data_IF_674123055617
#
_entry.id   IF_674123055617
#
_cell.length_a   1.000
_cell.length_b   1.000
_cell.length_c   1.000
_cell.angle_alpha   90.00
_cell.angle_beta   90.00
_cell.angle_gamma   90.00
#
_symmetry.space_group_name_H-M   'P 1'
#
loop_
_entity.id
_entity.type
_entity.pdbx_description
1 polymer ?
#
# COMPACT_ATOMS: atom_id res chain seq x y z
N UNK A 1 -30.25 -18.93 -28.32
CA UNK A 1 -30.52 -18.39 -26.82
C UNK A 1 -30.00 -19.18 -25.17
N UNK A 2 -30.05 -19.93 -25.26
CA UNK A 2 -28.80 -20.82 -24.13
C UNK A 2 -27.17 -20.22 -24.08
N UNK A 3 -27.02 -20.44 -25.76
CA UNK A 3 -25.21 -20.11 -25.41
C UNK A 3 -25.08 -18.36 -25.62
N UNK A 4 -25.95 -17.84 -26.06
CA UNK A 4 -25.83 -16.09 -25.65
C UNK A 4 -26.10 -15.95 -24.17
N UNK A 5 -26.86 -16.32 -23.40
CA UNK A 5 -26.99 -16.18 -21.97
C UNK A 5 -25.63 -16.45 -21.47
N UNK A 6 -25.28 -17.98 -21.53
CA UNK A 6 -23.90 -18.32 -21.10
C UNK A 6 -22.84 -17.30 -21.33
N UNK A 7 -22.16 -16.70 -22.80
CA UNK A 7 -21.47 -15.47 -22.80
C UNK A 7 -21.67 -14.39 -22.40
N UNK A 8 -23.11 -13.44 -22.06
CA UNK A 8 -23.53 -12.73 -21.03
C UNK A 8 -23.54 -12.91 -20.29
N UNK A 9 -23.82 -14.13 -18.88
CA UNK A 9 -23.56 -14.51 -17.84
C UNK A 9 -21.95 -14.58 -17.79
N UNK A 10 -21.00 -14.98 -18.49
CA UNK A 10 -19.46 -15.12 -18.03
C UNK A 10 -18.82 -13.83 -18.43
N UNK A 11 -19.93 -12.66 -19.15
CA UNK A 11 -18.97 -11.83 -19.64
C UNK A 11 -19.46 -10.35 -18.45
N UNK A 12 -20.59 -11.03 -17.82
CA UNK A 12 -20.89 -10.26 -16.47
C UNK A 12 -20.00 -10.49 -15.25
N UNK A 13 -19.22 -11.53 -15.03
CA UNK A 13 -18.47 -11.96 -14.08
C UNK A 13 -16.69 -11.68 -14.22
N UNK A 14 -16.87 -11.41 -15.35
CA UNK A 14 -15.03 -10.52 -15.68
C UNK A 14 -14.83 -9.02 -15.75
N UNK A 15 -16.43 -8.68 -15.22
CA UNK A 15 -16.47 -6.92 -14.53
C UNK A 15 -15.92 -7.23 -13.17
N UNK A 16 -14.76 -7.46 -12.80
CA UNK A 16 -13.84 -6.46 -11.95
C UNK A 16 -13.14 -5.85 -11.60
N UNK A 17 -13.14 -4.25 -12.31
CA UNK A 17 -12.32 -3.12 -12.16
C UNK A 17 -11.66 -3.21 -11.04
N UNK A 18 -9.96 -3.47 -10.73
CA UNK A 18 -8.89 -3.42 -9.60
C UNK A 18 -9.11 -1.42 -9.71
N UNK A 19 -9.91 -0.97 -8.51
CA UNK A 19 -9.79 -0.21 -8.44
C UNK A 19 -8.65 0.45 -7.61
N UNK A 20 -8.09 1.90 -7.68
CA UNK A 20 -7.31 1.79 -6.83
C UNK A 20 -7.54 2.53 -5.10
N UNK A 21 -6.95 1.84 -3.91
CA UNK A 21 -7.85 1.97 -2.59
C UNK A 21 -7.23 3.15 -2.57
N UNK A 22 -7.16 4.64 -2.09
CA UNK A 22 -6.70 5.32 -0.99
C UNK A 22 -7.20 5.19 0.36
N UNK A 23 -5.99 4.55 1.33
CA UNK A 23 -5.97 4.44 2.18
C UNK A 23 -5.85 5.97 3.88
N UNK A 24 -6.73 6.30 4.15
CA UNK A 24 -6.14 7.55 4.63
C UNK A 24 -6.50 9.04 4.02
N UNK A 25 -7.73 9.97 4.50
CA UNK A 25 -7.55 11.16 3.76
C UNK A 25 -7.45 12.13 4.61
N UNK A 26 -6.75 12.38 5.56
CA UNK A 26 -6.46 13.39 6.54
C UNK A 26 -5.15 14.07 5.68
N UNK A 27 -5.36 15.61 6.01
CA UNK A 27 -4.66 16.35 5.66
C UNK A 27 -3.76 16.86 6.49
N UNK A 28 -3.58 16.18 7.92
CA UNK A 28 -1.97 16.23 8.85
C UNK A 28 -1.30 15.85 8.05
N UNK A 29 0.10 16.82 8.60
CA UNK A 29 1.41 16.47 8.40
C UNK A 29 1.85 14.91 9.52
N UNK A 30 2.12 14.05 8.76
CA UNK A 30 2.57 13.33 9.58
C UNK A 30 4.04 12.33 8.91
N UNK A 31 4.44 11.77 9.77
CA UNK A 31 5.62 11.02 9.39
C UNK A 31 5.72 9.30 8.58
N UNK A 32 4.27 9.49 7.97
CA UNK A 32 3.41 8.09 7.77
C UNK A 32 3.57 7.77 6.28
N UNK A 33 3.73 6.94 5.73
CA UNK A 33 4.26 5.52 6.38
C UNK A 33 5.67 5.70 6.50
N UNK A 34 6.63 6.55 6.04
CA UNK A 34 7.81 6.25 5.95
C UNK A 34 8.39 7.93 6.68
N UNK A 35 8.83 7.59 7.98
CA UNK A 35 9.62 8.86 8.63
C UNK A 35 11.19 9.25 7.80
N UNK A 36 11.34 9.99 6.96
CA UNK A 36 12.84 10.75 6.25
C UNK A 36 13.32 11.43 6.94
N UNK A 37 13.11 12.03 8.59
CA UNK A 37 14.17 13.07 9.32
C UNK A 37 15.19 11.99 10.00
N UNK A 38 15.18 10.85 10.02
CA UNK A 38 16.41 9.99 10.19
C UNK A 38 16.04 8.88 9.32
N UNK A 39 17.71 8.74 9.01
CA UNK A 39 18.16 8.24 7.66
C UNK A 39 18.02 6.77 7.78
N UNK A 40 17.41 6.13 8.97
CA UNK A 40 17.69 4.42 9.00
C UNK A 40 16.02 4.50 9.78
N UNK A 41 14.86 5.32 9.66
CA UNK A 41 13.53 4.91 10.19
C UNK A 41 13.35 3.65 9.86
N UNK A 42 12.44 3.13 10.66
CA UNK A 42 11.12 2.13 10.02
C UNK A 42 10.41 2.12 10.93
N UNK A 43 9.14 1.80 10.46
CA UNK A 43 7.68 1.78 10.28
C UNK A 43 7.08 0.48 9.99
N UNK A 44 6.35 0.07 10.68
CA UNK A 44 4.82 -1.02 10.69
C UNK A 44 3.61 -0.37 10.86
N UNK A 45 2.56 -0.75 9.78
CA UNK A 45 1.33 -0.47 9.27
C UNK A 45 0.70 -1.62 9.29
N UNK A 46 -0.57 -1.94 10.25
CA UNK A 46 -1.49 -2.94 9.64
C UNK A 46 -2.66 -2.50 9.43
N UNK A 47 -3.38 -2.87 7.86
CA UNK A 47 -4.31 -2.59 6.99
C UNK A 47 -5.38 -3.56 7.14
N UNK A 48 -6.48 -3.53 8.07
CA UNK A 48 -7.76 -4.77 7.60
C UNK A 48 -8.19 -4.81 5.97
N UNK A 49 -8.43 -5.89 6.21
CA UNK A 49 -8.91 -6.71 4.43
C UNK A 49 -10.03 -5.47 3.59
N UNK A 50 -10.92 -5.25 4.68
CA UNK A 50 -12.06 -4.51 4.43
C UNK A 50 -11.64 -2.67 3.99
N UNK A 51 -10.42 -2.05 5.00
CA UNK A 51 -9.69 -0.84 4.93
C UNK A 51 -9.00 -0.84 3.43
N UNK A 52 -8.58 -1.94 3.06
CA UNK A 52 -7.77 -2.12 1.63
C UNK A 52 -8.74 -2.19 0.40
N UNK A 53 -10.10 -2.23 0.35
CA UNK A 53 -11.12 -3.07 -0.38
C UNK A 53 -10.69 -4.31 -1.06
N UNK A 54 -10.24 -5.21 -0.49
CA UNK A 54 -10.58 -6.63 -0.82
C UNK A 54 -10.78 -7.19 0.69
N UNK A 55 -12.14 -7.26 0.88
CA UNK A 55 -13.03 -7.64 2.05
C UNK A 55 -13.05 -9.92 1.89
N UNK A 56 -12.72 -10.38 0.94
CA UNK A 56 -12.78 -11.36 0.30
C UNK A 56 -11.11 -11.87 0.22
N UNK A 57 -9.80 -11.23 0.50
CA UNK A 57 -8.82 -11.42 -0.07
C UNK A 57 -8.52 -10.53 -1.51
N UNK A 58 -6.92 -10.80 -2.05
CA UNK A 58 -6.91 -9.90 -3.16
C UNK A 58 -5.20 -10.35 -3.22
N UNK A 59 -4.82 -10.10 -4.46
CA UNK A 59 -3.50 -9.11 -4.77
C UNK A 59 -3.23 -8.48 -4.74
N UNK A 60 -2.21 -7.46 -3.69
CA UNK A 60 -1.38 -6.06 -4.22
C UNK A 60 -0.38 -6.20 -5.19
N UNK A 61 -0.94 -5.49 -6.39
CA UNK A 61 -0.47 -5.20 -7.44
C UNK A 61 0.57 -4.02 -7.36
N UNK A 62 0.24 -3.15 -6.95
CA UNK A 62 0.66 -2.01 -7.16
C UNK A 62 0.72 -1.03 -5.18
N UNK A 63 2.35 -0.64 -4.97
CA UNK A 63 1.70 0.70 -3.71
C UNK A 63 1.87 1.73 -4.67
N UNK A 64 1.23 2.85 -3.57
CA UNK A 64 1.49 4.21 -4.18
C UNK A 64 1.71 4.95 -2.42
N UNK A 65 2.44 6.16 -2.83
CA UNK A 65 2.57 7.01 -1.51
C UNK A 65 2.52 8.43 -2.23
N UNK A 66 2.61 9.51 -1.68
CA UNK A 66 2.46 10.63 -2.12
C UNK A 66 2.52 11.53 -0.97
N UNK A 67 3.82 12.27 -0.67
CA UNK A 67 4.33 14.14 -0.43
C UNK A 67 4.02 14.98 -0.52
N UNK A 68 4.03 15.89 0.32
CA UNK A 68 4.00 17.06 0.01
C UNK A 68 4.48 17.87 1.02
N UNK A 69 5.87 18.02 1.18
CA UNK A 69 6.31 19.24 2.11
C UNK A 69 7.26 19.87 1.71
N UNK A 70 7.79 21.43 1.73
CA UNK A 70 8.99 21.96 1.30
C UNK A 70 9.97 22.04 2.35
N UNK A 71 11.00 21.56 1.36
CA UNK A 71 12.02 21.32 2.22
C UNK A 71 12.90 20.29 2.63
N UNK A 72 11.89 19.27 2.26
CA UNK A 72 12.48 17.58 2.24
C UNK A 72 14.01 17.62 1.87
N UNK A 73 14.69 16.64 2.67
CA UNK A 73 16.15 16.43 1.97
C UNK A 73 16.19 15.24 0.84
N UNK A 74 16.08 15.56 -0.33
CA UNK A 74 15.33 14.29 -1.15
C UNK A 74 16.76 13.36 -1.25
N UNK A 75 17.59 13.19 -0.23
CA UNK A 75 18.48 12.01 -0.47
C UNK A 75 18.48 11.45 1.18
N UNK A 76 17.29 11.62 1.62
CA UNK A 76 16.86 12.00 3.21
C UNK A 76 16.26 9.89 3.39
N UNK A 77 16.51 9.44 2.67
CA UNK A 77 16.67 7.98 2.26
C UNK A 77 17.26 7.26 1.08
N UNK A 78 18.29 6.22 1.58
CA UNK A 78 18.93 5.71 0.39
C UNK A 78 18.34 4.96 -0.02
N UNK A 79 18.12 3.83 1.03
CA UNK A 79 17.51 2.62 0.23
C UNK A 79 16.00 2.30 1.30
N UNK A 80 14.95 2.02 0.30
CA UNK A 80 13.43 1.67 1.35
C UNK A 80 13.44 0.69 0.49
N UNK A 81 13.62 -0.50 1.76
CA UNK A 81 12.23 -1.59 1.72
C UNK A 81 11.04 -1.79 2.02
N UNK A 82 10.22 -2.52 1.39
CA UNK A 82 8.89 -2.61 1.57
C UNK A 82 9.14 -4.37 1.79
N UNK A 83 8.39 -4.27 3.28
CA UNK A 83 8.06 -6.07 3.45
C UNK A 83 6.43 -5.85 3.77
N UNK A 84 5.78 -7.13 2.95
CA UNK A 84 4.16 -7.31 3.37
C UNK A 84 4.47 -8.65 4.51
N UNK A 85 3.08 -9.11 5.07
CA UNK A 85 2.56 -10.30 5.84
C UNK A 85 1.35 -10.07 5.53
N UNK A 86 0.88 -10.58 5.60
CA UNK A 86 -0.76 -11.06 6.09
C UNK A 86 -0.56 -11.92 7.33
N UNK A 87 -1.58 -11.01 8.36
CA UNK A 87 -2.29 -11.54 9.53
C UNK A 87 -3.54 -11.67 9.92
N UNK A 88 -3.61 -12.42 11.20
CA UNK A 88 -5.03 -12.35 11.78
C UNK A 88 -4.99 -11.66 12.78
N UNK A 89 -4.34 -10.53 13.30
CA UNK A 89 -4.08 -9.59 13.83
C UNK A 89 -5.27 -8.54 13.30
N UNK A 90 -6.49 -8.23 14.34
CA UNK A 90 -6.70 -6.24 14.05
C UNK A 90 -6.20 -5.45 14.63
N UNK A 91 -4.89 -5.59 15.35
CA UNK A 91 -3.98 -4.50 16.15
C UNK A 91 -2.96 -5.07 16.14
N UNK A 92 -1.75 -3.85 15.88
CA UNK A 92 -0.45 -4.54 16.58
C UNK A 92 0.06 -3.23 17.71
N UNK A 93 0.44 -4.31 18.69
CA UNK A 93 0.73 -3.66 19.98
C UNK A 93 2.14 -3.79 20.43
N UNK A 94 2.54 -4.32 19.47
CA UNK A 94 4.03 -5.07 19.42
C UNK A 94 4.69 -5.20 18.29
N UNK A 95 6.11 -4.87 17.98
CA UNK A 95 6.71 -5.00 16.59
C UNK A 95 6.47 -6.40 15.87
N UNK A 96 6.05 -7.13 14.86
CA UNK A 96 6.11 -8.24 14.33
C UNK A 96 7.27 -7.94 13.39
N UNK A 97 7.97 -9.49 13.64
CA UNK A 97 8.78 -9.80 12.18
C UNK A 97 8.73 -9.22 10.98
N UNK A 98 9.65 -9.02 10.53
CA UNK A 98 9.82 -8.74 8.72
C UNK A 98 9.03 -9.81 8.07
N UNK A 99 7.84 -9.40 7.13
CA UNK A 99 7.36 -10.44 6.35
C UNK A 99 8.16 -11.06 4.87
N UNK A 100 7.60 -10.93 4.04
CA UNK A 100 8.13 -11.13 2.65
C UNK A 100 8.96 -9.80 1.91
N UNK A 101 10.05 -9.52 1.57
CA UNK A 101 10.41 -8.42 0.97
C UNK A 101 9.75 -8.32 -0.58
N UNK A 102 8.84 -7.01 -0.82
CA UNK A 102 8.48 -7.05 -2.08
C UNK A 102 8.55 -6.38 -2.83
N UNK A 103 9.81 -4.82 -2.28
CA UNK A 103 10.18 -4.03 -3.29
C UNK A 103 11.61 -3.35 -2.43
N UNK A 104 12.21 -3.09 -3.21
CA UNK A 104 13.67 -2.29 -3.01
C UNK A 104 13.70 -1.10 -3.46
N UNK A 105 13.55 0.19 -3.23
CA UNK A 105 13.37 1.03 -3.91
C UNK A 105 15.06 1.94 -3.30
N UNK A 106 16.22 2.21 -4.38
CA UNK A 106 17.26 3.03 -4.14
C UNK A 106 16.37 4.25 -4.99
N UNK A 107 16.76 5.49 -3.64
CA UNK A 107 16.49 6.87 -3.95
C UNK A 107 15.51 7.07 -4.26
N UNK A 108 14.87 6.87 -3.45
CA UNK A 108 13.16 7.33 -3.60
C UNK A 108 12.71 8.32 -3.81
N UNK A 109 12.43 9.01 -5.09
CA UNK A 109 11.99 9.93 -5.23
C UNK A 109 10.68 10.75 -4.30
N UNK A 110 10.83 11.12 -3.33
CA UNK A 110 9.10 11.70 -2.68
C UNK A 110 8.83 13.20 -3.19
N UNK A 111 8.77 13.10 -4.47
CA UNK A 111 9.02 14.26 -5.09
C UNK A 111 9.73 15.72 -4.43
N UNK A 112 9.52 16.68 -5.38
CA UNK A 112 9.65 17.81 -5.11
C UNK A 112 8.26 18.05 -5.04
N UNK A 113 7.74 18.64 -3.61
CA UNK A 113 6.89 19.26 -3.60
C UNK A 113 6.82 20.86 -4.37
#
# INVERSE_FOLDING_TARGET
MKKIIILTLALLVIVSVAADVVIGTGMETSYFPFNDYYAHSHSQYLYLASEIGVPQGGTITHLKWFRDDVGANPNAIGTTQIWLNETILDNISVWQEAGTPVAEIDNIDLGSG
#
